data_IF_414584873445
#
_entry.id   IF_414584873445
#
_cell.length_a   1.000
_cell.length_b   1.000
_cell.length_c   1.000
_cell.angle_alpha   90.00
_cell.angle_beta   90.00
_cell.angle_gamma   90.00
#
_symmetry.space_group_name_H-M   'P 1'
#
loop_
_entity.id
_entity.type
_entity.pdbx_description
1 polymer ?
#
# COMPACT_ATOMS: atom_id res chain seq x y z
N UNK A 1 7.57 -1.78 9.82
CA UNK A 1 7.14 -0.58 9.34
C UNK A 1 5.98 0.04 9.11
N UNK A 2 5.41 1.12 8.68
CA UNK A 2 4.22 2.05 8.60
C UNK A 2 3.88 2.30 7.44
N UNK A 3 2.95 1.75 6.89
CA UNK A 3 2.61 2.72 5.40
C UNK A 3 1.48 3.69 5.87
N UNK A 4 1.53 5.20 5.31
CA UNK A 4 0.47 5.34 5.65
C UNK A 4 -0.34 5.97 4.32
N UNK A 5 -1.81 5.55 3.89
CA UNK A 5 -1.67 5.82 2.43
C UNK A 5 -3.21 6.79 2.65
N UNK A 6 -3.82 7.50 1.58
CA UNK A 6 -4.84 7.84 0.75
C UNK A 6 -5.50 7.10 0.33
N UNK A 7 -6.50 6.47 0.44
CA UNK A 7 -7.62 5.57 -0.41
C UNK A 7 -8.53 6.68 -0.79
N UNK A 8 -8.25 6.50 -2.73
CA UNK A 8 -9.36 7.19 -3.11
C UNK A 8 -10.83 6.43 -3.26
N UNK A 9 -11.68 7.40 -2.76
CA UNK A 9 -13.20 6.51 -2.53
C UNK A 9 -14.50 7.68 -3.66
N UNK A 10 -15.28 7.09 -3.72
CA UNK A 10 -16.29 7.41 -4.16
C UNK A 10 -17.67 6.98 -3.74
N UNK A 11 -19.21 7.83 -4.22
CA UNK A 11 -19.91 7.41 -4.22
C UNK A 11 -20.52 5.89 -4.13
N UNK A 12 -19.69 5.27 -4.73
CA UNK A 12 -20.11 3.71 -4.99
C UNK A 12 -19.90 3.22 -3.86
N UNK A 13 -18.23 3.65 -3.23
CA UNK A 13 -17.82 2.93 -2.15
C UNK A 13 -18.83 3.23 -0.56
N UNK A 14 -19.45 3.90 -0.70
CA UNK A 14 -20.23 4.20 0.53
C UNK A 14 -20.63 2.98 1.58
N UNK A 15 -20.56 3.34 2.93
CA UNK A 15 -20.25 2.09 3.85
C UNK A 15 -19.35 1.31 4.08
N UNK A 16 -19.42 -0.28 4.65
CA UNK A 16 -18.12 -0.91 4.97
C UNK A 16 -17.65 -1.43 3.41
N UNK A 17 -16.28 -1.40 3.85
CA UNK A 17 -15.49 -1.93 2.79
C UNK A 17 -14.73 -2.79 2.91
N UNK A 18 -14.25 -3.97 2.38
CA UNK A 18 -12.71 -4.54 2.53
C UNK A 18 -11.90 -3.89 1.90
N UNK A 19 -10.79 -3.57 2.67
CA UNK A 19 -9.73 -3.31 2.18
C UNK A 19 -8.56 -4.83 1.80
N UNK A 20 -7.79 -4.49 0.99
CA UNK A 20 -6.50 -5.52 0.42
C UNK A 20 -5.16 -5.22 0.20
N UNK A 21 -4.41 -4.87 0.97
CA UNK A 21 -2.92 -4.30 0.47
C UNK A 21 -1.97 -5.55 0.51
N UNK A 22 -1.47 -5.76 -0.93
CA UNK A 22 -0.51 -6.84 -1.28
C UNK A 22 0.52 -5.81 -1.94
N UNK A 23 1.81 -6.66 -1.45
CA UNK A 23 3.33 -6.30 -1.94
C UNK A 23 3.75 -7.68 -2.73
N UNK A 24 4.41 -6.85 -4.09
CA UNK A 24 4.78 -7.91 -4.42
C UNK A 24 5.98 -7.82 -5.13
N UNK A 25 7.54 -8.77 -5.33
CA UNK A 25 8.43 -8.92 -5.98
C UNK A 25 8.26 -9.38 -7.25
N UNK A 26 9.34 -9.12 -7.70
CA UNK A 26 9.48 -10.54 -8.98
C UNK A 26 9.22 -11.75 -8.62
N UNK A 27 9.25 -12.04 -7.75
CA UNK A 27 9.35 -13.38 -7.10
C UNK A 27 7.62 -13.54 -6.77
N UNK A 28 6.62 -12.82 -6.87
CA UNK A 28 5.35 -12.84 -6.84
C UNK A 28 5.26 -11.89 -5.26
N UNK A 29 4.01 -12.63 -4.31
CA UNK A 29 3.83 -11.47 -3.22
C UNK A 29 4.11 -11.99 -2.01
N UNK A 30 5.17 -11.42 -1.28
CA UNK A 30 6.07 -11.23 -0.24
C UNK A 30 4.82 -10.54 1.14
N UNK A 31 4.13 -9.61 0.35
CA UNK A 31 3.20 -9.47 1.87
C UNK A 31 1.87 -8.94 1.68
N UNK A 32 0.75 -9.51 2.29
CA UNK A 32 -0.48 -9.11 2.42
C UNK A 32 -0.78 -9.21 3.34
N UNK A 33 -2.30 -8.11 3.25
CA UNK A 33 -3.02 -7.57 4.61
C UNK A 33 -4.44 -7.62 4.04
N UNK A 34 -5.27 -7.72 4.82
CA UNK A 34 -6.77 -7.15 4.95
C UNK A 34 -7.12 -6.50 5.95
N UNK A 35 -8.36 -5.63 5.86
CA UNK A 35 -9.12 -4.83 6.90
C UNK A 35 -10.10 -4.24 6.34
N UNK A 36 -10.70 -3.02 7.07
CA UNK A 36 -12.01 -2.96 6.88
C UNK A 36 -11.90 -0.75 6.60
N UNK A 37 -12.57 -0.67 5.90
CA UNK A 37 -12.57 0.79 5.56
C UNK A 37 -14.20 0.74 5.16
N UNK A 38 -14.63 2.48 6.28
CA UNK A 38 -16.08 2.38 6.65
C UNK A 38 -16.11 4.32 5.90
N UNK A 39 -16.67 4.18 4.31
CA UNK A 39 -16.92 5.37 3.95
C UNK A 39 -18.69 5.96 4.06
N UNK A 40 -18.31 7.03 5.16
CA UNK A 40 -19.56 7.69 5.60
C UNK A 40 -20.52 7.73 3.98
N UNK A 41 -21.57 8.17 4.62
CA UNK A 41 -22.92 8.71 3.56
C UNK A 41 -22.87 9.94 3.13
N UNK A 42 -21.92 10.84 4.03
CA UNK A 42 -22.04 12.43 3.95
C UNK A 42 -21.34 12.75 2.98
N UNK A 43 -20.40 11.46 2.23
CA UNK A 43 -19.94 11.90 0.65
C UNK A 43 -20.15 12.15 -0.11
N UNK A 44 -19.86 13.72 -0.98
CA UNK A 44 -20.98 13.30 -2.42
C UNK A 44 -19.70 13.63 -3.62
N UNK A 45 -18.90 13.56 -2.94
CA UNK A 45 -17.64 13.73 -4.70
C UNK A 45 -16.64 12.78 -4.00
N UNK A 46 -15.54 12.64 -4.85
CA UNK A 46 -14.26 11.65 -5.29
C UNK A 46 -13.43 12.68 -3.31
N UNK A 47 -13.21 11.21 -2.44
CA UNK A 47 -12.58 11.69 -1.64
C UNK A 47 -11.14 10.85 -1.72
N UNK A 48 -10.21 11.16 -0.78
CA UNK A 48 -9.34 10.78 -0.07
C UNK A 48 -9.04 10.21 1.30
N UNK A 49 -9.53 9.00 1.73
CA UNK A 49 -9.49 8.64 3.23
C UNK A 49 -8.21 8.16 3.40
N UNK A 50 -7.61 9.07 4.79
CA UNK A 50 -6.64 8.10 5.54
C UNK A 50 -6.49 7.06 6.05
N UNK A 51 -5.61 6.26 5.64
CA UNK A 51 -6.02 4.71 5.72
C UNK A 51 -4.54 4.11 6.48
N UNK A 52 -4.40 3.82 7.23
CA UNK A 52 -3.13 3.06 8.21
C UNK A 52 -2.72 1.47 7.96
N UNK A 53 -1.82 1.16 7.42
CA UNK A 53 -1.72 -0.73 8.14
C UNK A 53 -0.36 -0.73 8.39
N UNK A 54 -0.14 -1.43 9.57
CA UNK A 54 1.53 -1.84 10.04
C UNK A 54 1.88 -2.75 9.05
N UNK A 55 2.62 -2.94 8.67
CA UNK A 55 3.61 -3.92 7.40
C UNK A 55 4.77 -4.81 8.76
N UNK A 56 3.80 -5.92 9.54
CA UNK A 56 5.10 -6.52 10.31
C UNK A 56 5.52 -7.41 9.36
N UNK A 57 6.96 -7.96 10.01
CA UNK A 57 7.30 -9.08 9.30
C UNK A 57 8.06 -9.41 7.19
N UNK A 58 8.06 -7.96 6.95
CA UNK A 58 8.55 -8.03 5.88
C UNK A 58 9.92 -7.71 5.73
N UNK A 59 10.44 -9.14 4.45
CA UNK A 59 11.47 -9.83 4.29
C UNK A 59 11.57 -9.09 2.80
N UNK A 60 12.62 -7.95 2.63
CA UNK A 60 13.39 -8.09 1.03
C UNK A 60 13.90 -8.75 0.51
N UNK A 61 14.27 -10.00 0.14
CA UNK A 61 15.57 -11.06 -0.30
C UNK A 61 16.04 -10.25 -1.46
N UNK A 62 15.83 -9.23 -2.04
CA UNK A 62 16.53 -8.82 -3.48
C UNK A 62 16.21 -7.28 -3.25
N UNK A 63 17.49 -6.15 -3.52
CA UNK A 63 16.97 -5.04 -4.08
C UNK A 63 16.64 -5.34 -5.49
N UNK A 64 15.71 -4.10 -5.71
CA UNK A 64 14.55 -3.85 -7.05
C UNK A 64 13.37 -3.37 -7.05
N UNK A 65 12.66 -3.30 -8.02
CA UNK A 65 11.06 -3.07 -7.69
C UNK A 65 10.19 -3.70 -7.15
N UNK A 66 9.08 -3.04 -6.28
CA UNK A 66 8.20 -4.00 -5.72
C UNK A 66 6.86 -2.84 -5.92
N UNK A 67 5.87 -3.74 -6.41
CA UNK A 67 4.62 -3.20 -6.00
C UNK A 67 4.17 -3.47 -4.91
N UNK A 68 3.27 -1.94 -4.55
CA UNK A 68 2.77 -1.87 -3.46
C UNK A 68 1.32 -1.74 -3.96
N UNK A 69 0.09 -2.70 -4.13
CA UNK A 69 -1.26 -2.42 -4.59
C UNK A 69 -2.32 -2.30 -3.43
N UNK A 70 -3.45 -1.75 -3.29
CA UNK A 70 -4.03 -1.50 -2.43
C UNK A 70 -5.74 -1.43 -3.44
N UNK A 71 -6.12 -2.26 -2.95
CA UNK A 71 -8.00 -2.38 -3.08
C UNK A 71 -8.85 -2.58 -2.73
N UNK A 72 -10.35 -2.09 -2.64
CA UNK A 72 -11.21 -1.86 -2.21
C UNK A 72 -12.52 -2.50 -2.60
N UNK A 73 -12.92 -3.73 -1.78
CA UNK A 73 -13.80 -4.75 -2.73
C UNK A 73 -13.59 -5.62 -3.65
N UNK A 74 -11.73 -5.80 -4.04
CA UNK A 74 -11.23 -6.03 -5.95
C UNK A 74 -10.91 -5.31 -6.39
N UNK A 75 -11.26 -3.90 -6.19
CA UNK A 75 -11.21 -3.60 -7.28
C UNK A 75 -10.04 -2.05 -6.71
N UNK A 76 -9.03 -2.26 -7.81
CA UNK A 76 -7.43 -1.47 -7.56
C UNK A 76 -7.64 -0.03 -7.48
N UNK A 77 -7.37 0.51 -6.53
CA UNK A 77 -7.65 2.08 -5.98
C UNK A 77 -6.68 3.16 -5.58
N UNK A 78 -5.26 1.92 -5.72
CA UNK A 78 -3.86 2.67 -6.13
C UNK A 78 -2.74 1.70 -5.87
N UNK A 79 -1.93 1.70 -7.01
CA UNK A 79 -0.62 0.94 -6.95
C UNK A 79 0.25 1.80 -6.68
N UNK A 80 1.30 1.50 -6.28
CA UNK A 80 2.50 2.37 -6.46
C UNK A 80 4.15 1.63 -6.56
N UNK A 81 4.94 1.71 -7.36
CA UNK A 81 6.16 1.26 -7.24
C UNK A 81 7.25 1.78 -6.07
N UNK A 82 7.93 0.67 -4.99
CA UNK A 82 8.52 0.99 -3.94
C UNK A 82 9.54 0.25 -4.71
N UNK A 83 11.08 1.43 -4.58
CA UNK A 83 12.23 0.66 -4.81
C UNK A 83 13.10 0.32 -3.64
N UNK A 84 13.74 -0.81 -3.28
CA UNK A 84 14.34 -0.73 -2.44
C UNK A 84 15.87 -1.06 -2.87
N UNK A 85 16.99 -0.63 -2.25
CA UNK A 85 18.56 -0.52 -2.80
C UNK A 85 18.94 -0.97 -1.36
N UNK A 86 19.76 -1.82 -1.71
CA UNK A 86 20.65 -1.80 -0.94
C UNK A 86 22.07 -1.05 -0.23
N UNK A 87 22.12 -0.52 0.37
CA UNK A 87 23.25 0.42 1.01
C UNK A 87 24.46 0.24 2.19
N UNK A 88 25.42 -0.15 1.28
CA UNK A 88 26.50 -0.87 1.66
C UNK A 88 27.27 0.51 2.55
N UNK A 89 27.79 0.61 3.50
CA UNK A 89 28.01 1.08 4.75
C UNK A 89 29.13 1.77 4.30
N UNK A 90 29.44 1.58 3.17
CA UNK A 90 31.02 2.09 2.66
C UNK A 90 31.62 3.20 1.90
N UNK A 91 30.40 3.65 1.17
CA UNK A 91 30.39 4.73 0.07
C UNK A 91 30.04 6.02 0.70
N UNK A 92 30.30 6.30 2.01
CA UNK A 92 29.92 7.71 2.59
C UNK A 92 31.20 8.50 3.04
N UNK A 93 32.39 7.79 2.03
CA UNK A 93 33.70 8.83 2.14
C UNK A 93 33.75 9.08 1.10
N UNK A 94 34.09 10.20 0.50
CA UNK A 94 34.42 10.97 -1.03
C UNK A 94 33.35 11.12 -2.04
N UNK A 95 32.82 11.55 -1.83
CA UNK A 95 32.49 12.70 -3.11
C UNK A 95 31.94 14.08 -2.90
#
# INVERSE_FOLDING_TARGET
MFIFMRVKVTKRDIGKNRVEVRLSGEKGAIFKADGDLVVSPEHQEEQHIPFSFQLVNLKFDQPGDYSLEVRLNGDLKQSQTLKIKLINKGDSANS
#
